data_IF_383265432198
#
_entry.id   IF_383265432198
#
_cell.length_a   1.000
_cell.length_b   1.000
_cell.length_c   1.000
_cell.angle_alpha   90.00
_cell.angle_beta   90.00
_cell.angle_gamma   90.00
#
_symmetry.space_group_name_H-M   'P 1'
#
loop_
_entity.id
_entity.type
_entity.pdbx_description
1 polymer ?
#
# COMPACT_ATOMS: atom_id res chain seq x y z
N UNK A 1 20.59 -0.77 -14.15
CA UNK A 1 20.61 0.53 -14.55
C UNK A 1 20.45 1.01 -12.86
N UNK A 2 21.72 2.41 -12.58
CA UNK A 2 20.68 3.60 -11.63
C UNK A 2 19.77 4.24 -12.19
N UNK A 3 19.35 4.70 -11.11
CA UNK A 3 17.78 5.82 -11.31
C UNK A 3 18.95 6.89 -12.34
N UNK A 4 18.47 7.72 -12.89
CA UNK A 4 18.52 8.97 -13.63
C UNK A 4 19.13 10.16 -12.51
N UNK A 5 20.03 10.83 -12.75
CA UNK A 5 20.13 11.51 -11.74
C UNK A 5 19.11 12.71 -11.49
N UNK A 6 18.80 12.87 -10.00
CA UNK A 6 17.25 13.78 -9.64
C UNK A 6 15.97 12.40 -9.48
N UNK A 7 16.78 10.66 -9.37
CA UNK A 7 15.27 9.98 -9.16
C UNK A 7 14.88 10.32 -7.84
N UNK A 8 13.44 10.68 -7.22
CA UNK A 8 12.77 10.28 -6.32
C UNK A 8 12.54 9.84 -5.04
N UNK A 9 13.74 8.81 -5.21
CA UNK A 9 13.99 8.17 -4.10
C UNK A 9 15.33 7.39 -4.17
N UNK A 10 16.13 6.89 -3.13
CA UNK A 10 17.40 6.85 -2.59
C UNK A 10 18.58 5.85 -3.86
N UNK A 11 19.29 6.34 -4.76
CA UNK A 11 19.78 5.22 -5.15
C UNK A 11 19.89 3.62 -5.21
N UNK A 12 20.44 3.86 -4.00
CA UNK A 12 20.71 2.03 -2.66
C UNK A 12 19.23 1.46 -2.76
N UNK A 13 18.26 2.33 -3.39
CA UNK A 13 16.57 1.02 -3.26
C UNK A 13 16.32 0.76 -4.95
N UNK A 14 17.08 1.46 -5.88
CA UNK A 14 16.85 0.91 -7.21
C UNK A 14 17.18 -0.70 -7.29
N UNK A 15 16.35 -1.20 -8.42
CA UNK A 15 16.49 -2.66 -8.83
C UNK A 15 15.66 -3.45 -7.88
N UNK A 16 15.16 -2.63 -6.84
CA UNK A 16 14.39 -3.97 -6.11
C UNK A 16 13.19 -3.47 -5.45
N UNK A 17 12.33 -4.50 -5.25
CA UNK A 17 10.87 -4.61 -4.38
C UNK A 17 10.72 -4.75 -3.29
N UNK A 18 10.49 -3.63 -2.43
CA UNK A 18 11.09 -3.92 -1.02
C UNK A 18 9.89 -4.70 -0.11
N UNK A 19 10.45 -5.49 0.07
CA UNK A 19 9.31 -6.40 1.15
C UNK A 19 9.40 -5.80 3.13
N UNK A 20 10.45 -4.93 3.41
CA UNK A 20 10.55 -4.17 4.47
C UNK A 20 11.56 -3.25 4.14
N UNK A 21 11.10 -1.77 5.49
CA UNK A 21 11.75 -0.86 5.31
C UNK A 21 13.48 -1.26 5.83
N UNK A 22 14.14 -0.98 4.94
CA UNK A 22 15.78 -1.35 5.74
C UNK A 22 16.26 -0.70 6.36
N UNK A 23 16.93 -0.92 7.37
CA UNK A 23 17.92 -0.22 8.14
C UNK A 23 16.60 0.22 9.44
N UNK A 24 15.33 -0.06 9.21
CA UNK A 24 14.42 0.82 10.15
C UNK A 24 14.64 -0.08 11.75
N UNK A 25 14.37 0.95 12.62
CA UNK A 25 14.45 0.11 13.65
C UNK A 25 13.00 -0.75 14.54
N UNK A 26 12.40 -0.95 15.27
CA UNK A 26 11.25 -1.21 15.68
C UNK A 26 10.03 -0.62 15.50
N UNK A 27 9.80 -0.29 14.23
CA UNK A 27 8.53 0.09 13.37
C UNK A 27 7.60 -0.74 12.52
N UNK A 28 6.71 -0.64 12.55
CA UNK A 28 5.99 -1.84 11.11
C UNK A 28 5.46 -0.22 10.61
N UNK A 29 5.24 -0.25 9.04
CA UNK A 29 4.19 0.33 8.09
C UNK A 29 3.24 -0.34 7.57
N UNK A 30 1.87 0.03 8.03
CA UNK A 30 0.27 -0.04 7.55
C UNK A 30 0.53 -0.03 6.37
N UNK A 31 0.09 -0.57 5.57
CA UNK A 31 -0.42 0.04 3.75
C UNK A 31 -2.06 -0.48 3.59
N UNK A 32 -2.48 -0.05 2.69
CA UNK A 32 -3.56 -0.24 2.26
C UNK A 32 -3.92 0.21 1.08
N UNK A 33 -4.44 -1.10 0.06
CA UNK A 33 -4.49 -0.67 -1.56
C UNK A 33 -5.89 -0.66 -1.60
N UNK A 34 -6.20 -0.16 -2.68
CA UNK A 34 -7.35 0.57 -2.98
C UNK A 34 -7.96 0.28 -4.22
N UNK A 35 -8.49 -0.85 -4.79
CA UNK A 35 -8.79 -0.90 -6.25
C UNK A 35 -10.54 -1.12 -6.56
N UNK A 36 -10.67 -1.60 -5.32
CA UNK A 36 -12.03 -2.71 -5.28
C UNK A 36 -13.06 -1.31 -5.16
N UNK A 37 -14.06 -1.55 -3.81
CA UNK A 37 -14.54 -0.61 -3.23
C UNK A 37 -14.22 0.34 -2.24
N UNK A 38 -14.69 1.20 -1.57
CA UNK A 38 -14.38 1.95 -0.29
C UNK A 38 -14.95 1.52 1.23
N UNK A 39 -16.04 0.30 1.09
CA UNK A 39 -16.32 0.13 2.26
C UNK A 39 -15.68 0.18 3.70
N UNK A 40 -14.61 -0.52 3.72
CA UNK A 40 -13.53 -0.39 5.15
C UNK A 40 -13.12 1.06 5.05
N UNK A 41 -13.03 2.25 4.64
CA UNK A 41 -12.37 3.37 4.61
C UNK A 41 -12.28 3.97 5.57
N UNK A 42 -14.00 4.59 5.58
CA UNK A 42 -13.87 5.31 6.98
C UNK A 42 -13.40 4.39 8.10
N UNK A 43 -13.61 3.59 8.40
CA UNK A 43 -12.79 3.23 9.87
C UNK A 43 -11.96 2.70 9.70
N UNK A 44 -11.10 2.49 8.88
CA UNK A 44 -9.57 2.69 8.78
C UNK A 44 -9.06 3.63 9.07
N UNK A 45 -9.65 4.72 8.20
CA UNK A 45 -9.50 6.58 8.56
C UNK A 45 -9.97 6.82 10.16
N UNK A 46 -10.75 6.61 11.12
CA UNK A 46 -11.23 6.54 12.05
C UNK A 46 -10.20 6.33 12.77
N UNK A 47 -9.88 4.69 12.86
CA UNK A 47 -9.09 4.18 14.00
C UNK A 47 -7.73 4.67 13.42
N UNK A 48 -7.06 4.95 12.38
CA UNK A 48 -5.81 6.11 12.57
C UNK A 48 -6.13 6.70 13.39
N UNK A 49 -6.74 7.72 12.61
CA UNK A 49 -6.56 8.98 13.66
C UNK A 49 -7.00 8.94 15.23
N UNK A 50 -7.83 7.92 15.47
CA UNK A 50 -7.88 7.54 17.24
C UNK A 50 -6.35 7.62 17.61
N UNK A 51 -5.83 6.18 16.99
CA UNK A 51 -4.75 6.26 17.31
C UNK A 51 -3.57 6.71 17.03
N UNK A 52 -3.35 7.75 16.35
CA UNK A 52 -1.79 8.56 15.66
C UNK A 52 -1.15 8.35 15.20
N UNK A 53 -1.79 6.71 14.33
CA UNK A 53 -1.13 6.36 13.28
C UNK A 53 -1.21 6.68 11.87
N UNK A 54 -0.40 7.13 11.15
CA UNK A 54 0.02 7.21 9.95
C UNK A 54 -0.13 6.37 8.87
N UNK A 55 -0.89 5.61 7.98
CA UNK A 55 -0.23 4.68 7.32
C UNK A 55 -0.19 5.34 5.81
N UNK A 56 -0.03 3.88 4.66
CA UNK A 56 0.60 4.73 3.27
C UNK A 56 -0.60 3.34 2.81
N UNK A 57 -1.52 4.43 1.34
CA UNK A 57 -2.34 4.24 0.91
C UNK A 57 -2.19 3.83 -0.73
N UNK A 58 -1.96 2.66 -0.99
CA UNK A 58 -1.57 2.71 -3.50
C UNK A 58 -3.40 2.37 -3.39
N UNK A 59 -3.42 3.65 -4.48
CA UNK A 59 -4.64 3.81 -5.21
C UNK A 59 -4.67 3.37 -6.34
N UNK A 60 -5.61 3.16 -6.95
CA UNK A 60 -5.14 2.45 -8.51
C UNK A 60 -6.65 3.78 -9.19
N UNK A 61 -5.46 3.61 -10.26
CA UNK A 61 -6.24 5.10 -10.56
C UNK A 61 -7.92 5.27 -10.98
N UNK A 62 -8.36 3.82 -11.31
CA UNK A 62 -9.83 3.84 -11.79
C UNK A 62 -10.59 3.78 -10.18
N UNK A 63 -10.18 3.42 -8.88
CA UNK A 63 -10.39 3.89 -7.62
C UNK A 63 -10.16 5.28 -7.12
N UNK A 64 -9.87 5.94 -7.76
CA UNK A 64 -9.28 7.33 -7.33
C UNK A 64 -10.33 8.19 -8.26
N UNK A 65 -10.71 7.97 -9.61
CA UNK A 65 -11.47 8.32 -10.35
C UNK A 65 -13.12 8.37 -9.64
N UNK A 66 -13.20 7.27 -9.21
CA UNK A 66 -14.93 6.84 -8.89
C UNK A 66 -15.02 7.63 -7.45
N UNK A 67 -13.63 7.55 -6.45
CA UNK A 67 -13.68 7.92 -5.00
C UNK A 67 -13.31 9.40 -4.63
N UNK A 68 -13.22 10.31 -5.41
CA UNK A 68 -12.27 11.39 -5.21
C UNK A 68 -12.21 12.34 -4.00
N UNK A 69 -13.81 12.16 -3.25
CA UNK A 69 -14.02 12.51 -1.58
C UNK A 69 -13.01 11.24 -0.70
N UNK A 70 -12.94 9.89 -1.17
CA UNK A 70 -11.87 9.17 -0.33
C UNK A 70 -10.53 9.87 -0.66
N UNK A 71 -10.35 9.88 -1.86
CA UNK A 71 -8.66 10.26 -1.76
C UNK A 71 -7.94 11.84 -0.77
N UNK A 72 -9.34 12.87 -1.01
CA UNK A 72 -9.05 13.86 -0.22
C UNK A 72 -9.35 13.45 1.34
N UNK A 73 -10.17 12.98 2.00
CA UNK A 73 -10.11 12.42 3.13
C UNK A 73 -8.80 11.13 3.36
N UNK A 74 -8.02 11.11 2.73
CA UNK A 74 -7.15 10.41 2.77
C UNK A 74 -5.70 11.18 3.23
N UNK A 75 -5.94 12.12 2.65
CA UNK A 75 -4.85 13.56 2.35
C UNK A 75 -5.25 14.13 3.39
N UNK A 76 -6.25 14.34 3.73
CA UNK A 76 -6.51 15.29 4.94
C UNK A 76 -6.30 14.78 6.64
N UNK A 77 -6.23 13.42 6.61
CA UNK A 77 -5.46 12.77 7.13
C UNK A 77 -4.47 12.53 7.37
N UNK A 78 -3.25 13.17 6.49
CA UNK A 78 -1.74 13.45 6.83
C UNK A 78 -1.17 11.78 6.20
N UNK A 79 -1.97 10.54 5.60
CA UNK A 79 -1.74 9.76 5.19
C UNK A 79 -1.08 9.45 3.79
N UNK A 80 0.06 8.93 3.49
CA UNK A 80 1.46 8.79 2.63
C UNK A 80 -0.19 8.01 1.34
N UNK A 81 0.78 8.91 -0.25
CA UNK A 81 -0.31 7.84 -1.34
C UNK A 81 1.17 7.14 -1.57
N UNK A 82 0.39 6.02 -2.48
CA UNK A 82 1.18 5.55 -3.69
C UNK A 82 0.57 5.39 -4.97
N UNK A 83 0.87 4.52 -6.05
CA UNK A 83 0.57 4.06 -7.31
C UNK A 83 0.29 2.65 -7.14
N UNK A 84 -1.20 2.49 -7.59
CA UNK A 84 -1.50 0.92 -7.85
C UNK A 84 -1.82 0.58 -9.33
N UNK A 85 -1.20 0.92 -10.21
CA UNK A 85 -1.93 1.10 -11.48
C UNK A 85 -2.89 1.55 -11.80
N UNK A 86 -3.30 1.87 -12.85
CA UNK A 86 -4.53 2.65 -13.34
C UNK A 86 -5.84 1.74 -13.52
N UNK A 87 -5.68 0.51 -13.70
CA UNK A 87 -6.75 -0.96 -13.59
C UNK A 87 -6.73 -2.25 -13.29
N UNK A 88 -5.23 -2.09 -12.56
CA UNK A 88 -4.80 -3.58 -11.73
C UNK A 88 -4.22 -4.44 -12.45
N UNK A 89 -4.24 -4.50 -13.66
CA UNK A 89 -3.57 -5.93 -14.63
C UNK A 89 -2.09 -6.59 -14.01
N UNK A 90 -2.12 -7.80 -14.23
CA UNK A 90 -0.72 -8.47 -13.80
C UNK A 90 0.23 -7.77 -14.91
N UNK A 91 1.25 -7.25 -14.45
CA UNK A 91 2.77 -6.18 -14.68
C UNK A 91 3.45 -7.00 -15.87
N UNK A 92 3.76 -8.58 -15.36
CA UNK A 92 4.98 -9.29 -16.04
C UNK A 92 4.10 -9.59 -17.63
N UNK A 93 3.19 -9.64 -17.95
CA UNK A 93 2.84 -9.53 -19.38
C UNK A 93 2.44 -8.56 -20.37
N UNK A 94 2.89 -7.35 -19.65
CA UNK A 94 2.78 -6.29 -20.42
C UNK A 94 3.48 -5.67 -20.87
N UNK A 95 4.02 -5.26 -21.93
CA UNK A 95 4.52 -4.24 -22.90
C UNK A 95 5.26 -2.80 -21.94
N UNK A 96 6.63 -2.84 -21.64
CA UNK A 96 7.02 -1.14 -21.10
C UNK A 96 5.95 -0.43 -21.17
N UNK A 97 5.96 0.44 -22.78
CA UNK A 97 4.78 1.02 -22.94
C UNK A 97 3.37 1.17 -22.41
N UNK A 98 2.62 0.33 -22.50
CA UNK A 98 1.71 -0.29 -21.37
C UNK A 98 1.45 0.09 -19.92
N UNK A 99 3.34 -0.52 -19.20
CA UNK A 99 3.45 -0.12 -17.75
C UNK A 99 3.59 1.08 -17.38
N UNK A 100 4.13 2.08 -18.43
CA UNK A 100 4.24 3.86 -18.89
C UNK A 100 2.85 4.26 -18.82
N UNK A 101 2.03 3.85 -19.71
CA UNK A 101 0.45 4.24 -19.77
C UNK A 101 -0.31 3.89 -18.08
N UNK A 102 -0.31 2.76 -17.71
CA UNK A 102 -0.92 2.46 -16.62
C UNK A 102 -0.50 2.93 -14.93
N UNK A 103 1.27 3.53 -15.35
CA UNK A 103 1.49 4.45 -14.01
C UNK A 103 1.39 5.84 -14.11
N UNK A 104 1.18 6.68 -15.44
CA UNK A 104 0.68 8.32 -15.73
C UNK A 104 -0.54 8.40 -15.44
N UNK A 105 -1.52 7.67 -16.07
CA UNK A 105 -2.78 7.72 -16.54
C UNK A 105 -3.46 7.38 -14.19
N UNK A 106 -2.81 6.81 -13.74
CA UNK A 106 -3.01 6.16 -12.14
C UNK A 106 -2.35 7.21 -11.69
N UNK A 107 -1.56 8.18 -11.76
CA UNK A 107 -0.97 9.31 -11.40
C UNK A 107 -1.99 10.70 -11.28
N UNK A 108 -2.56 10.96 -12.82
CA UNK A 108 -2.56 11.58 -13.38
C UNK A 108 -4.58 11.59 -12.95
N UNK A 109 -4.70 10.57 -12.40
CA UNK A 109 -6.40 10.28 -11.76
C UNK A 109 -5.90 10.64 -10.08
N UNK A 110 -4.95 10.31 -9.54
CA UNK A 110 -4.99 10.46 -7.86
C UNK A 110 -4.82 11.76 -8.02
N UNK A 111 -3.82 12.70 -8.92
CA UNK A 111 -3.00 14.39 -8.59
C UNK A 111 -4.64 15.10 -9.03
N UNK A 112 -5.55 14.23 -9.72
CA UNK A 112 -6.75 15.20 -10.18
C UNK A 112 -8.38 14.88 -9.11
N UNK A 113 -7.41 13.87 -8.32
CA UNK A 113 -8.55 14.02 -6.72
C UNK A 113 -7.76 14.66 -5.57
N UNK A 114 -6.38 15.48 -6.06
CA UNK A 114 -5.93 15.95 -4.84
C UNK A 114 -4.63 15.83 -3.88
N UNK A 115 -4.39 14.32 -4.72
CA UNK A 115 -3.03 13.75 -4.34
C UNK A 115 -1.79 13.67 -5.28
N UNK A 116 -1.20 13.37 -4.00
CA UNK A 116 0.45 13.09 -5.16
C UNK A 116 0.91 11.43 -4.65
N UNK A 117 0.92 10.49 -5.31
CA UNK A 117 1.06 9.09 -5.43
C UNK A 117 2.78 8.44 -5.51
N UNK A 118 3.65 9.75 -6.06
CA UNK A 118 5.17 9.51 -6.09
C UNK A 118 5.76 9.81 -5.26
N UNK A 119 6.90 8.89 -5.01
CA UNK A 119 7.28 7.95 -6.09
C UNK A 119 6.96 6.56 -5.56
N UNK A 120 5.94 6.23 -4.66
CA UNK A 120 5.95 5.01 -4.18
C UNK A 120 4.59 4.41 -5.44
N UNK A 121 5.02 2.72 -5.73
CA UNK A 121 4.57 2.01 -6.47
C UNK A 121 4.06 0.63 -6.14
N UNK A 122 3.19 -0.08 -5.94
CA UNK A 122 2.68 -1.43 -5.91
C UNK A 122 2.71 -2.07 -6.64
N UNK A 123 2.94 -3.25 -7.44
CA UNK A 123 2.90 -4.45 -8.51
C UNK A 123 1.32 -5.04 -8.22
N UNK A 124 0.35 -4.60 -9.10
CA UNK A 124 -1.06 -5.52 -8.38
C UNK A 124 -0.18 -7.00 -8.58
N UNK A 125 -0.92 -7.70 -7.60
CA UNK A 125 -1.26 -9.34 -7.71
C UNK A 125 0.56 -9.29 -6.74
N UNK A 126 1.16 -8.29 -6.55
CA UNK A 126 2.93 -8.77 -6.26
C UNK A 126 3.51 -9.29 -7.32
N UNK A 127 2.95 -8.89 -8.63
CA UNK A 127 3.84 -10.23 -9.57
C UNK A 127 4.47 -8.91 -10.30
N UNK A 128 5.80 -9.40 -9.94
CA UNK A 128 7.52 -8.67 -10.93
C UNK A 128 8.01 -9.80 -11.41
N UNK A 129 8.73 -8.83 -12.13
CA UNK A 129 10.41 -9.48 -12.86
C UNK A 129 11.20 -8.21 -12.76
N UNK A 130 12.82 -8.62 -13.33
CA UNK A 130 13.88 -7.82 -12.95
C UNK A 130 13.45 -6.47 -14.28
N UNK A 131 12.46 -7.22 -15.21
CA UNK A 131 12.81 -6.30 -16.28
C UNK A 131 11.49 -5.02 -16.18
N UNK A 132 10.28 -5.61 -15.03
CA UNK A 132 8.92 -4.41 -14.77
C UNK A 132 9.42 -3.77 -13.33
N UNK A 133 10.13 -4.17 -12.64
CA UNK A 133 11.20 -3.12 -11.73
C UNK A 133 12.09 -1.97 -12.30
N UNK A 134 12.67 -2.77 -13.22
CA UNK A 134 13.17 -1.47 -13.84
C UNK A 134 13.07 -0.75 -15.37
N UNK A 135 11.65 -0.84 -15.67
CA UNK A 135 10.90 -0.19 -16.36
C UNK A 135 10.10 0.84 -15.05
N UNK A 136 9.75 0.36 -13.90
CA UNK A 136 9.12 1.10 -12.65
C UNK A 136 9.97 1.92 -12.63
N UNK A 137 11.16 1.63 -12.11
CA UNK A 137 12.79 2.90 -11.82
C UNK A 137 12.75 3.87 -12.09
N UNK A 138 13.22 3.84 -13.94
CA UNK A 138 13.32 4.49 -15.25
C UNK A 138 12.02 5.42 -15.15
N UNK A 139 10.60 4.92 -14.61
CA UNK A 139 9.74 6.07 -14.82
C UNK A 139 9.35 6.90 -13.40
N UNK A 140 10.58 6.72 -12.51
CA UNK A 140 10.68 7.17 -11.20
C UNK A 140 9.74 6.71 -10.06
N UNK A 141 9.72 5.84 -9.80
CA UNK A 141 8.66 4.87 -9.19
C UNK A 141 9.70 4.12 -8.16
N UNK A 142 9.63 3.43 -6.94
CA UNK A 142 10.33 2.93 -6.42
C UNK A 142 8.89 1.98 -5.77
N UNK A 143 9.33 0.39 -6.13
CA UNK A 143 8.32 -0.24 -6.20
C UNK A 143 8.09 -0.96 -4.47
N UNK A 144 7.28 -1.12 -4.01
CA UNK A 144 7.15 -1.05 -2.61
C UNK A 144 6.07 -2.82 -2.18
N UNK A 145 6.40 -4.43 -2.11
CA UNK A 145 5.64 -4.75 -2.17
C UNK A 145 5.73 -5.00 -0.36
N UNK A 146 5.60 -6.42 0.31
CA UNK A 146 5.07 -5.98 2.16
C UNK A 146 5.76 -7.46 2.39
N UNK A 147 5.63 -7.36 3.93
CA UNK A 147 6.36 -8.75 4.51
C UNK A 147 5.56 -9.72 4.69
N UNK A 148 4.28 -9.16 4.78
CA UNK A 148 3.09 -9.87 5.04
C UNK A 148 1.44 -9.63 4.63
N UNK A 149 0.57 -10.56 3.63
CA UNK A 149 -0.40 -10.35 3.50
C UNK A 149 -1.19 -10.96 4.60
N UNK A 150 -2.10 -9.74 5.15
CA UNK A 150 -3.36 -10.17 6.03
C UNK A 150 -4.62 -11.25 5.18
N UNK A 151 -4.41 -11.63 4.41
CA UNK A 151 -5.64 -12.36 4.16
C UNK A 151 -6.89 -11.38 3.84
N UNK A 152 -7.16 -10.47 4.87
CA UNK A 152 -8.45 -10.07 4.94
C UNK A 152 -9.61 -9.67 3.69
N UNK A 153 -8.84 -9.92 2.74
CA UNK A 153 -9.97 -9.25 1.26
C UNK A 153 -10.23 -11.17 1.34
N UNK A 154 -10.01 -12.13 1.79
CA UNK A 154 -10.81 -13.81 1.03
C UNK A 154 -12.04 -13.42 2.32
N UNK A 155 -12.27 -12.61 2.99
CA UNK A 155 -13.22 -12.00 3.77
C UNK A 155 -13.88 -13.52 4.67
N UNK A 156 -15.17 -13.39 5.53
CA UNK A 156 -15.55 -14.65 5.98
C UNK A 156 -15.84 -15.91 5.33
N UNK A 157 -16.54 -15.60 3.89
CA UNK A 157 -16.44 -16.72 3.09
C UNK A 157 -15.12 -17.33 2.51
N UNK A 158 -14.05 -16.72 2.61
CA UNK A 158 -12.78 -17.81 2.13
C UNK A 158 -12.43 -18.21 3.43
N UNK A 159 -12.83 -17.94 4.94
CA UNK A 159 -12.64 -18.64 6.16
C UNK A 159 -11.52 -18.05 7.13
N UNK A 160 -11.87 -16.48 6.40
CA UNK A 160 -10.72 -15.42 7.32
C UNK A 160 -11.62 -14.82 8.35
N UNK A 161 -10.91 -14.17 9.40
CA UNK A 161 -11.88 -13.45 10.52
C UNK A 161 -10.60 -12.10 11.32
N UNK A 162 -11.33 -11.71 11.55
CA UNK A 162 -10.44 -10.32 12.17
C UNK A 162 -9.26 -10.63 13.31
N UNK A 163 -9.69 -11.75 14.18
CA UNK A 163 -8.31 -12.68 14.75
C UNK A 163 -7.51 -13.37 13.73
N UNK A 164 -7.94 -14.15 13.10
CA UNK A 164 -6.76 -14.52 11.88
C UNK A 164 -5.47 -13.30 11.10
N UNK A 165 -6.45 -11.96 10.43
CA UNK A 165 -6.17 -10.99 10.06
C UNK A 165 -4.67 -10.38 11.16
N UNK A 166 -4.67 -10.50 12.53
CA UNK A 166 -4.59 -10.09 13.22
C UNK A 166 -3.12 -10.83 13.50
N UNK A 167 -3.55 -12.16 14.02
CA UNK A 167 -2.69 -12.85 14.05
C UNK A 167 -1.31 -13.59 13.09
N UNK A 168 -1.53 -13.50 11.86
CA UNK A 168 -0.78 -13.05 11.04
C UNK A 168 0.57 -11.53 11.08
N UNK A 169 -0.33 -10.55 11.02
CA UNK A 169 0.49 -9.82 11.04
C UNK A 169 1.54 -10.11 12.18
N UNK A 170 1.35 -10.05 13.50
CA UNK A 170 1.94 -10.67 14.51
C UNK A 170 2.74 -11.55 14.56
N UNK A 171 2.47 -12.50 13.82
CA UNK A 171 3.09 -13.55 13.63
C UNK A 171 4.53 -13.33 12.55
N UNK A 172 4.19 -11.92 11.74
CA UNK A 172 5.86 -11.74 10.88
C UNK A 172 6.70 -10.42 11.42
N UNK A 173 6.01 -10.25 13.00
CA UNK A 173 6.47 -9.16 13.75
C UNK A 173 8.22 -8.64 13.62
N UNK A 174 8.47 -8.11 13.25
CA UNK A 174 9.78 -7.48 13.06
C UNK A 174 10.24 -5.62 12.60
N UNK A 175 11.43 -5.47 13.32
CA UNK A 175 12.20 -3.83 12.33
C UNK A 175 11.95 -4.04 10.98
N UNK A 176 11.29 -2.79 10.65
CA UNK A 176 10.78 -2.62 9.22
C UNK A 176 9.25 -3.39 8.64
N UNK A 177 9.06 -4.01 8.79
CA UNK A 177 7.64 -5.34 8.25
C UNK A 177 6.88 -3.54 7.74
N UNK A 178 6.39 -4.17 6.81
CA UNK A 178 5.03 -3.51 6.14
C UNK A 178 4.50 -4.84 5.43
N UNK A 179 3.02 -4.19 6.25
CA UNK A 179 1.80 -4.69 6.23
C UNK A 179 0.71 -4.65 4.88
N UNK A 180 0.35 -5.91 4.56
CA UNK A 180 -0.78 -5.35 3.47
C UNK A 180 -1.79 -5.40 4.01
N UNK A 181 -2.99 -4.35 3.94
CA UNK A 181 -4.24 -4.48 4.13
C UNK A 181 -4.94 -4.22 2.63
N UNK A 182 -6.58 -3.91 2.72
CA UNK A 182 -7.01 -3.55 1.48
C UNK A 182 -7.99 -2.59 2.48
N UNK A 183 -8.83 -1.31 1.39
CA UNK A 183 -10.00 -0.62 1.77
C UNK A 183 -10.75 -1.19 1.46
N UNK A 184 -11.28 -2.21 0.28
CA UNK A 184 -12.57 -3.23 -0.15
C UNK A 184 -13.12 -3.53 0.92
N UNK A 185 -14.46 -4.01 0.73
CA UNK A 185 -15.21 -5.12 1.25
C UNK A 185 -14.91 -6.08 0.51
N UNK A 186 -14.98 -7.26 0.43
CA UNK A 186 -14.79 -8.69 0.20
C UNK A 186 -16.26 -8.85 -0.39
N UNK A 187 -15.98 -9.15 -2.22
CA UNK A 187 -17.31 -9.11 -2.94
C UNK A 187 -17.99 -10.15 -2.87
N UNK A 188 -17.96 -11.68 -2.01
CA UNK A 188 -18.95 -12.51 -1.46
C UNK A 188 -20.11 -12.49 -0.31
N UNK A 189 -19.54 -11.76 0.33
CA UNK A 189 -20.25 -11.82 2.28
C UNK A 189 -19.94 -10.14 2.90
N UNK A 190 -19.78 -8.71 1.72
CA UNK A 190 -19.08 -7.77 2.25
C UNK A 190 -18.53 -7.06 3.34
N UNK A 191 -17.48 -9.08 3.81
CA UNK A 191 -16.91 -8.14 5.01
C UNK A 191 -15.65 -7.28 4.91
N UNK A 192 -15.57 -6.40 6.38
CA UNK A 192 -14.26 -5.64 5.85
C UNK A 192 -13.08 -5.78 6.86
N UNK A 193 -12.49 -7.19 6.95
CA UNK A 193 -11.66 -7.88 7.88
C UNK A 193 -10.38 -6.95 8.45
N UNK A 194 -9.62 -6.51 7.46
CA UNK A 194 -9.10 -5.76 7.50
C UNK A 194 -9.04 -4.28 7.90
N UNK A 195 -10.51 -3.90 7.96
CA UNK A 195 -10.35 -2.48 8.91
C UNK A 195 -11.13 -3.15 10.40
N UNK A 196 -11.64 -3.89 10.39
CA UNK A 196 -12.22 -4.90 12.01
C UNK A 196 -10.83 -5.10 12.50
N UNK A 197 -9.93 -5.18 11.88
CA UNK A 197 -8.46 -6.02 12.78
C UNK A 197 -7.93 -4.94 12.96
N UNK A 198 -8.16 -4.04 12.98
CA UNK A 198 -6.62 -2.89 12.82
C UNK A 198 -6.79 -2.12 13.83
N UNK A 199 -7.66 -1.71 14.33
CA UNK A 199 -7.64 -1.47 16.07
C UNK A 199 -6.63 -2.63 17.14
N UNK A 200 -6.79 -3.69 16.91
CA UNK A 200 -6.36 -5.12 17.84
C UNK A 200 -4.61 -5.09 17.37
N UNK A 201 -4.49 -4.61 16.02
CA UNK A 201 -3.17 -5.30 15.37
C UNK A 201 -2.58 -3.83 15.86
N UNK A 202 -2.85 -2.69 16.01
CA UNK A 202 -2.13 -1.13 16.31
C UNK A 202 -2.04 -1.43 17.99
N UNK A 203 -2.86 -1.77 18.64
CA UNK A 203 -2.49 -2.11 20.12
C UNK A 203 -1.75 -3.64 20.63
N UNK A 204 -1.43 -4.96 19.75
CA UNK A 204 -0.65 -6.17 20.12
C UNK A 204 0.60 -5.31 19.19
N UNK A 205 0.34 -4.65 18.45
CA UNK A 205 2.23 -4.11 17.98
C UNK A 205 2.93 -3.09 18.79
N UNK A 206 2.00 -2.04 19.56
CA UNK A 206 2.75 -1.59 20.84
C UNK A 206 3.09 -2.39 21.91
N UNK A 207 2.02 -3.34 22.48
CA UNK A 207 2.20 -3.74 23.17
C UNK A 207 4.00 -4.72 23.29
N UNK A 208 3.96 -4.99 21.78
CA UNK A 208 5.36 -6.12 21.50
C UNK A 208 6.83 -4.98 21.56
N UNK A 209 6.56 -3.61 22.04
CA UNK A 209 7.40 -2.38 21.87
C UNK A 209 8.18 -2.36 20.53
N UNK A 210 6.90 -2.10 19.50
CA UNK A 210 6.83 -1.54 18.31
C UNK A 210 6.32 -0.49 17.91
N UNK A 211 6.48 0.55 17.07
CA UNK A 211 6.01 2.05 16.91
C UNK A 211 5.63 1.86 15.21
N UNK A 212 5.03 2.80 15.18
CA UNK A 212 4.59 3.23 13.34
C UNK A 212 5.16 4.05 12.69
N UNK A 213 5.36 4.11 10.97
CA UNK A 213 5.86 4.72 9.90
C UNK A 213 5.13 4.25 8.98
N UNK A 214 4.99 5.36 8.36
CA UNK A 214 4.78 5.46 7.32
C UNK A 214 5.96 5.30 5.72
N UNK A 215 5.48 4.54 4.72
CA UNK A 215 7.08 5.20 3.73
C UNK A 215 7.73 5.68 3.60
N UNK A 216 7.18 6.96 3.70
CA UNK A 216 7.71 8.51 3.49
C UNK A 216 9.47 7.98 4.24
N UNK A 217 9.89 6.77 5.10
CA UNK A 217 10.59 6.29 5.94
C UNK A 217 11.99 5.90 5.15
N UNK A 218 11.29 5.38 3.80
CA UNK A 218 11.75 5.05 2.97
C UNK A 218 12.63 5.86 1.37
N UNK A 219 12.54 7.05 1.98
CA UNK A 219 12.92 8.35 0.96
C UNK A 219 13.43 9.33 1.53
N UNK A 220 13.91 9.29 2.65
CA UNK A 220 15.03 10.21 3.46
C UNK A 220 14.41 11.49 4.47
#
# INVERSE_FOLDING_TARGET
>A
MPPAPGAPFPAALAGRDLEVIPGAGPVVALTFDAGGNSAGLPRILQTLASTGVRGTFFLTGSWATSNPAGVAAIVAGGHRLGNHSMTHPGFTGLPDAAIGDQLTRAQQAIQAAGGDPRPLFRFPFGERDARTIATVNRLGYLPVRWTVDTLGWKGASGGITAQVVADRVLAQLRPGEIVLMHVGSNPNDGTTLDADALGQIITRIRESGYGFTALDALLG
#
